data_IF_222476138936
#
_entry.id   IF_222476138936
#
_cell.length_a   1.000
_cell.length_b   1.000
_cell.length_c   1.000
_cell.angle_alpha   90.00
_cell.angle_beta   90.00
_cell.angle_gamma   90.00
#
_symmetry.space_group_name_H-M   'P 1'
#
loop_
_entity.id
_entity.type
_entity.pdbx_description
1 polymer ?
#
# COMPACT_ATOMS: atom_id res chain seq x y z
N UNK A 1 -11.66 -13.98 2.93
CA UNK A 1 -11.88 -13.33 4.03
C UNK A 1 -10.88 -13.24 5.11
N UNK A 2 -11.08 -14.41 6.01
CA UNK A 2 -10.33 -14.68 7.44
C UNK A 2 -9.10 -14.47 6.98
N UNK A 3 -8.04 -15.59 5.50
CA UNK A 3 -6.73 -15.27 5.49
C UNK A 3 -6.16 -14.03 5.30
N UNK A 4 -7.33 -13.10 4.29
CA UNK A 4 -6.84 -11.76 4.13
C UNK A 4 -6.60 -10.89 6.04
N UNK A 5 -7.75 -11.20 6.51
CA UNK A 5 -7.29 -9.97 7.72
C UNK A 5 -6.26 -10.47 8.70
N UNK A 6 -6.21 -12.10 8.31
CA UNK A 6 -4.30 -12.64 8.90
C UNK A 6 -3.48 -12.22 8.65
N UNK A 7 -3.59 -12.24 6.65
CA UNK A 7 -2.23 -11.18 6.19
C UNK A 7 -2.27 -9.80 6.38
N UNK A 8 -2.85 -8.97 6.81
CA UNK A 8 -3.19 -7.54 7.01
C UNK A 8 -2.66 -7.36 8.34
N UNK A 9 -2.48 -8.07 9.32
CA UNK A 9 -2.20 -7.73 11.08
C UNK A 9 -0.59 -7.91 10.90
N UNK A 10 -0.26 -8.74 9.96
CA UNK A 10 1.84 -8.91 9.57
C UNK A 10 1.83 -7.76 8.29
N UNK A 11 1.22 -7.38 7.61
CA UNK A 11 1.34 -6.36 6.48
C UNK A 11 2.78 -5.18 7.15
N UNK A 12 2.89 -4.71 8.01
CA UNK A 12 3.83 -4.08 8.36
C UNK A 12 5.17 -4.75 9.15
N UNK A 13 4.96 -5.67 9.58
CA UNK A 13 5.90 -6.73 10.57
C UNK A 13 6.69 -7.77 10.09
N UNK A 14 5.92 -8.73 9.75
CA UNK A 14 6.29 -9.55 9.38
C UNK A 14 6.65 -10.35 8.20
N UNK A 15 6.92 -10.11 6.76
CA UNK A 15 6.58 -10.60 5.48
C UNK A 15 6.37 -11.85 5.49
N UNK A 16 7.06 -13.02 5.69
CA UNK A 16 6.96 -14.26 5.60
C UNK A 16 5.45 -14.62 6.13
N UNK A 17 4.74 -14.28 7.33
CA UNK A 17 3.52 -14.86 8.17
C UNK A 17 2.52 -13.75 7.05
N UNK A 18 3.18 -12.31 6.56
CA UNK A 18 1.89 -11.99 6.06
C UNK A 18 1.68 -12.50 4.81
N UNK A 19 3.04 -12.90 3.81
CA UNK A 19 3.05 -13.43 2.15
C UNK A 19 2.31 -14.59 2.33
N UNK A 20 2.40 -15.55 3.32
CA UNK A 20 1.74 -16.72 4.09
C UNK A 20 0.17 -16.78 3.86
N UNK A 21 -0.41 -15.91 4.87
CA UNK A 21 -1.91 -16.29 4.64
C UNK A 21 -2.58 -15.09 3.32
N UNK A 22 -2.19 -14.44 3.45
CA UNK A 22 -2.72 -13.66 2.00
C UNK A 22 -2.75 -15.02 0.27
N UNK A 23 -1.10 -15.47 0.42
CA UNK A 23 -1.07 -16.62 -0.60
C UNK A 23 -2.39 -17.65 -0.46
N UNK A 24 -2.56 -17.83 0.59
CA UNK A 24 -3.51 -18.92 1.00
C UNK A 24 -4.80 -18.50 0.85
N UNK A 25 -5.12 -16.86 0.88
CA UNK A 25 -6.40 -16.45 0.30
C UNK A 25 -6.57 -16.30 -1.03
N UNK A 26 -5.45 -16.42 -1.95
CA UNK A 26 -5.30 -16.45 -3.31
C UNK A 26 -5.79 -18.12 -3.89
N UNK A 27 -5.04 -19.04 -3.60
CA UNK A 27 -5.31 -20.22 -3.32
C UNK A 27 -6.81 -20.78 -3.36
N UNK A 28 -7.47 -20.35 -2.30
CA UNK A 28 -8.71 -20.47 -2.29
C UNK A 28 -9.57 -20.04 -2.90
N UNK A 29 -8.92 -18.75 -4.15
CA UNK A 29 -10.14 -18.08 -5.31
C UNK A 29 -9.95 -18.67 -6.51
N UNK A 30 -9.44 -20.17 -6.67
CA UNK A 30 -9.25 -20.75 -8.17
C UNK A 30 -10.72 -20.47 -8.81
N UNK A 31 -10.74 -19.54 -9.84
CA UNK A 31 -12.00 -19.26 -10.52
C UNK A 31 -12.95 -18.23 -9.97
N UNK A 32 -12.83 -17.55 -9.32
CA UNK A 32 -14.28 -16.53 -9.09
C UNK A 32 -15.50 -16.42 -10.13
N UNK A 33 -16.28 -17.08 -9.87
CA UNK A 33 -17.63 -17.44 -10.76
C UNK A 33 -18.68 -16.13 -10.72
N UNK A 34 -18.42 -15.13 -9.97
CA UNK A 34 -18.93 -13.96 -9.59
C UNK A 34 -18.02 -12.59 -9.36
N UNK A 35 -18.48 -11.33 -9.76
CA UNK A 35 -18.09 -10.10 -9.73
C UNK A 35 -17.18 -9.95 -8.32
N UNK A 36 -17.52 -10.29 -7.31
CA UNK A 36 -17.63 -10.05 -6.23
C UNK A 36 -16.19 -10.50 -6.11
N UNK A 37 -16.11 -11.84 -5.96
CA UNK A 37 -15.03 -12.40 -5.63
C UNK A 37 -14.16 -12.38 -6.80
N UNK A 38 -13.96 -11.70 -7.90
CA UNK A 38 -13.10 -11.67 -8.76
C UNK A 38 -12.47 -10.18 -8.14
N UNK A 39 -13.08 -9.38 -7.23
CA UNK A 39 -12.82 -7.90 -7.30
C UNK A 39 -12.09 -8.04 -5.79
N UNK A 40 -12.59 -9.19 -5.02
CA UNK A 40 -11.52 -9.97 -3.67
C UNK A 40 -10.46 -9.93 -4.10
N UNK A 41 -10.11 -11.07 -5.27
CA UNK A 41 -8.94 -11.49 -5.83
C UNK A 41 -8.25 -10.50 -6.12
N UNK A 42 -8.71 -9.24 -6.84
CA UNK A 42 -8.02 -8.47 -6.82
C UNK A 42 -7.34 -7.56 -6.06
N UNK A 43 -8.11 -6.91 -4.77
CA UNK A 43 -8.07 -6.55 -3.70
C UNK A 43 -6.52 -7.36 -2.70
N UNK A 44 -7.01 -8.50 -2.88
CA UNK A 44 -5.49 -9.21 -2.17
C UNK A 44 -4.19 -9.29 -3.21
N UNK A 45 -4.38 -9.28 -4.51
CA UNK A 45 -3.03 -8.86 -5.46
C UNK A 45 -2.90 -7.35 -4.92
N UNK A 46 -3.18 -6.57 -4.77
CA UNK A 46 -2.85 -5.42 -4.25
C UNK A 46 -2.36 -5.31 -3.15
N UNK A 47 -2.81 -5.67 -2.30
CA UNK A 47 -2.24 -6.20 -0.96
C UNK A 47 -1.09 -6.95 -0.78
N UNK A 48 -0.77 -7.57 -1.73
CA UNK A 48 0.43 -8.47 -2.06
C UNK A 48 1.13 -7.03 -2.40
N UNK A 49 1.11 -6.58 -3.55
CA UNK A 49 1.86 -5.99 -4.47
C UNK A 49 2.27 -4.64 -3.28
N UNK A 50 1.62 -4.15 -2.24
CA UNK A 50 1.83 -3.41 -0.89
C UNK A 50 2.84 -4.10 -0.69
N UNK A 51 2.92 -5.51 0.00
CA UNK A 51 3.34 -6.24 0.93
C UNK A 51 5.25 -6.01 0.64
N UNK A 52 5.04 -6.33 -0.74
CA UNK A 52 6.22 -6.92 -1.55
C UNK A 52 7.35 -5.33 -1.57
N UNK A 53 6.36 -4.46 -1.78
CA UNK A 53 6.77 -2.80 -2.32
C UNK A 53 7.53 -2.73 -0.82
N UNK A 54 7.20 -2.71 0.19
CA UNK A 54 6.56 -2.46 1.55
C UNK A 54 8.62 -2.84 2.36
N UNK A 55 8.23 -4.34 2.01
CA UNK A 55 9.63 -5.17 2.83
C UNK A 55 10.56 -5.19 1.28
N UNK A 56 10.61 -4.59 0.21
CA UNK A 56 11.76 -4.22 -0.86
C UNK A 56 11.81 -5.78 -1.95
N UNK A 57 11.03 -6.36 -2.07
CA UNK A 57 11.29 -7.68 -2.35
C UNK A 57 10.88 -7.80 -3.68
N UNK A 58 11.97 -8.25 -4.63
CA UNK A 58 11.73 -8.72 -6.42
C UNK A 58 11.16 -7.65 -6.75
N UNK A 59 11.76 -6.05 -6.41
CA UNK A 59 10.99 -4.99 -6.85
C UNK A 59 11.04 -4.97 -8.73
N UNK A 60 12.13 -4.92 -9.06
CA UNK A 60 12.41 -5.08 -10.45
C UNK A 60 11.61 -6.08 -11.85
N UNK A 61 11.03 -7.06 -10.94
CA UNK A 61 10.17 -7.61 -11.98
C UNK A 61 8.47 -7.02 -11.47
N UNK A 62 8.42 -6.35 -10.77
CA UNK A 62 7.27 -6.24 -9.87
C UNK A 62 6.48 -5.58 -11.40
N UNK A 63 4.86 -5.57 -11.33
CA UNK A 63 4.25 -4.37 -12.60
C UNK A 63 2.76 -4.47 -11.74
N UNK A 64 2.72 -3.69 -10.34
CA UNK A 64 1.67 -3.35 -9.82
C UNK A 64 0.27 -2.75 -10.43
N UNK A 65 -0.67 -3.23 -10.98
CA UNK A 65 -1.73 -2.59 -11.68
C UNK A 65 -2.26 -1.57 -10.96
N UNK A 66 -2.24 -1.50 -9.46
CA UNK A 66 -3.13 -0.18 -8.64
C UNK A 66 -2.00 1.25 -8.68
N UNK A 67 -2.12 2.08 -9.32
CA UNK A 67 -1.44 3.16 -9.65
C UNK A 67 -0.91 3.65 -7.92
N UNK A 68 -1.91 3.69 -6.99
CA UNK A 68 -1.16 3.91 -5.57
C UNK A 68 0.41 2.79 -5.33
N UNK A 69 0.51 1.73 -5.32
CA UNK A 69 1.12 0.90 -5.21
C UNK A 69 2.39 0.79 -6.76
N UNK A 70 2.02 1.03 -7.70
CA UNK A 70 3.15 1.56 -8.46
C UNK A 70 3.80 2.80 -8.13
N UNK A 71 3.19 3.92 -8.09
CA UNK A 71 3.97 5.23 -7.32
C UNK A 71 4.68 4.40 -6.16
N UNK A 72 4.16 4.14 -5.13
CA UNK A 72 4.70 3.43 -4.28
C UNK A 72 6.51 2.60 -4.42
N UNK A 73 6.24 1.78 -5.61
CA UNK A 73 7.24 0.88 -5.89
C UNK A 73 8.18 1.98 -6.62
N UNK A 74 7.75 3.22 -7.42
CA UNK A 74 8.21 3.88 -7.69
C UNK A 74 9.81 4.64 -6.45
N UNK A 75 8.47 4.85 -5.58
CA UNK A 75 9.40 5.82 -4.02
C UNK A 75 10.75 4.75 -4.07
N UNK A 76 10.51 3.55 -3.90
CA UNK A 76 11.21 2.01 -3.81
C UNK A 76 12.49 2.10 -4.65
N UNK A 77 12.21 2.65 -5.73
CA UNK A 77 13.18 2.51 -6.68
C UNK A 77 14.21 4.02 -6.92
N UNK A 78 13.49 4.93 -6.05
CA UNK A 78 14.42 6.08 -6.42
C UNK A 78 14.03 7.17 -7.10
N UNK A 79 12.67 6.79 -7.68
CA UNK A 79 12.13 7.17 -9.17
C UNK A 79 11.21 8.06 -8.17
N UNK A 80 11.54 9.27 -7.83
CA UNK A 80 10.54 9.70 -6.49
C UNK A 80 9.76 11.02 -7.34
N UNK A 81 10.21 11.44 -8.76
CA UNK A 81 9.57 12.77 -9.37
C UNK A 81 8.55 11.77 -10.50
N UNK A 82 8.57 10.63 -11.15
CA UNK A 82 7.49 9.29 -11.01
C UNK A 82 6.41 9.27 -10.40
N UNK A 83 6.67 8.67 -9.16
CA UNK A 83 5.90 8.22 -7.84
C UNK A 83 4.99 9.54 -7.12
N UNK A 84 5.64 10.87 -7.58
CA UNK A 84 4.68 12.15 -7.34
C UNK A 84 4.00 12.73 -8.38
N UNK A 85 4.44 12.37 -9.48
CA UNK A 85 3.31 12.88 -10.92
C UNK A 85 2.59 12.02 -10.73
N UNK A 86 2.49 10.58 -10.26
CA UNK A 86 1.59 9.54 -10.67
C UNK A 86 0.41 10.30 -9.41
N UNK A 87 0.69 10.32 -7.98
CA UNK A 87 -0.05 11.17 -7.21
C UNK A 87 -0.95 12.03 -8.14
N UNK A 88 -0.20 13.19 -7.86
CA UNK A 88 -1.19 14.17 -8.63
C UNK A 88 -1.87 13.86 -9.80
N UNK A 89 -1.51 13.42 -10.81
CA UNK A 89 -2.94 12.32 -11.42
C UNK A 89 -3.56 12.02 -10.75
N UNK A 90 -3.87 11.25 -9.92
CA UNK A 90 -4.46 10.23 -8.99
C UNK A 90 -5.19 11.15 -8.31
N UNK A 91 -4.60 12.40 -7.86
CA UNK A 91 -5.54 13.23 -7.33
C UNK A 91 -6.47 14.27 -8.51
N UNK A 92 -5.76 14.60 -9.38
CA UNK A 92 -6.75 15.29 -10.25
C UNK A 92 -7.86 14.45 -11.19
N UNK A 93 -7.54 12.89 -11.12
CA UNK A 93 -8.67 11.77 -11.85
C UNK A 93 -9.93 11.95 -10.28
N UNK A 94 -9.57 11.52 -9.48
CA UNK A 94 -10.16 11.17 -8.24
C UNK A 94 -11.11 12.51 -7.41
N UNK A 95 -10.26 13.57 -7.43
CA UNK A 95 -10.52 14.67 -6.56
C UNK A 95 -9.96 14.54 -5.40
N UNK A 96 -9.64 13.33 -4.79
CA UNK A 96 -8.99 13.46 -3.45
C UNK A 96 -7.76 12.46 -3.45
N UNK A 97 -7.34 12.47 -2.36
CA UNK A 97 -6.12 11.03 -2.08
C UNK A 97 -6.52 10.63 -0.59
N UNK A 98 -5.85 9.40 -0.38
CA UNK A 98 -5.82 8.47 0.91
C UNK A 98 -4.84 8.79 1.40
N UNK A 99 -4.70 8.56 2.43
CA UNK A 99 -4.07 8.34 3.65
C UNK A 99 -2.67 8.15 2.89
N UNK A 100 -2.62 6.62 3.04
CA UNK A 100 -1.83 5.87 1.78
C UNK A 100 -0.91 6.94 0.66
N UNK A 101 -1.58 7.36 -0.06
CA UNK A 101 -1.20 8.26 -1.26
C UNK A 101 -0.24 9.23 -1.10
N UNK A 102 -1.57 10.34 0.33
CA UNK A 102 -0.44 11.52 0.88
C UNK A 102 1.02 10.95 1.49
N UNK A 103 0.95 9.86 2.43
CA UNK A 103 2.36 9.04 2.58
C UNK A 103 3.35 8.72 1.97
N UNK A 104 2.85 8.39 0.24
CA UNK A 104 3.82 8.17 -0.63
C UNK A 104 4.23 9.17 -1.51
N UNK A 105 2.77 10.38 -1.41
CA UNK A 105 4.02 11.37 -1.81
C UNK A 105 4.75 12.40 -0.95
N UNK A 106 4.85 12.29 0.43
CA UNK A 106 5.27 12.58 1.33
C UNK A 106 6.89 12.20 1.19
N UNK A 107 6.95 10.56 1.08
CA UNK A 107 8.00 10.01 0.72
C UNK A 107 8.36 10.67 -0.61
N UNK A 108 8.29 10.55 -1.54
CA UNK A 108 8.60 10.65 -2.83
C UNK A 108 9.37 12.50 -3.20
N UNK A 109 8.85 13.48 -2.11
CA UNK A 109 9.16 14.59 -1.88
C UNK A 109 9.93 14.93 -0.77
N UNK A 110 10.38 14.07 -0.21
CA UNK A 110 11.32 14.38 1.32
C UNK A 110 10.59 14.83 2.12
N UNK A 111 9.26 15.27 2.02
CA UNK A 111 8.19 16.07 2.92
C UNK A 111 7.87 16.12 4.19
N UNK A 112 8.69 16.36 5.05
CA UNK A 112 8.40 16.01 6.54
C UNK A 112 6.73 16.99 7.08
N UNK A 113 6.14 17.90 6.43
CA UNK A 113 5.17 18.33 6.95
C UNK A 113 4.16 17.71 6.24
N UNK A 114 3.92 17.20 4.95
CA UNK A 114 3.43 16.41 4.08
C UNK A 114 3.46 14.81 5.47
N UNK A 115 4.43 13.96 5.51
CA UNK A 115 4.13 13.18 6.04
C UNK A 115 3.53 13.34 7.51
N UNK A 116 3.42 14.35 8.15
CA UNK A 116 2.87 14.36 9.39
C UNK A 116 1.13 14.84 8.81
N UNK A 117 1.07 15.69 7.94
CA UNK A 117 -0.62 15.17 7.41
C UNK A 117 -1.19 14.03 7.19
N UNK A 118 -0.23 12.85 6.77
CA UNK A 118 -0.37 12.06 6.08
C UNK A 118 -0.54 11.12 7.50
N UNK A 119 0.28 10.94 8.53
CA UNK A 119 -0.16 10.38 9.94
C UNK A 119 -1.21 11.45 10.38
N UNK A 120 -1.83 12.16 10.28
CA UNK A 120 -2.70 12.81 10.76
C UNK A 120 -4.10 12.46 10.02
N UNK A 121 -3.93 12.43 8.38
CA UNK A 121 -5.32 11.64 7.53
C UNK A 121 -5.49 10.20 7.92
N UNK A 122 -4.33 9.17 8.34
CA UNK A 122 -4.66 7.84 9.05
C UNK A 122 -5.57 7.96 10.47
N UNK A 123 -4.86 8.61 11.19
CA UNK A 123 -5.53 8.70 12.58
C UNK A 123 -6.80 9.15 12.22
N UNK A 124 -7.25 10.43 11.74
CA UNK A 124 -8.65 11.09 11.45
C UNK A 124 -9.85 9.99 10.87
N UNK A 125 -9.34 8.88 9.98
CA UNK A 125 -9.54 7.57 9.59
C UNK A 125 -9.87 6.47 10.62
N UNK A 126 -9.75 6.69 11.56
CA UNK A 126 -9.37 5.70 12.41
C UNK A 126 -8.56 4.40 12.04
N UNK A 127 -7.66 5.00 11.54
CA UNK A 127 -6.95 4.12 10.60
C UNK A 127 -5.25 3.72 11.58
N UNK A 128 -5.26 3.52 12.72
CA UNK A 128 -4.38 3.25 13.52
C UNK A 128 -3.31 2.38 13.32
N UNK A 129 -3.40 1.56 12.56
CA UNK A 129 -2.43 0.52 12.25
C UNK A 129 -1.79 1.13 10.65
N UNK A 130 -2.12 1.72 10.12
CA UNK A 130 -1.85 2.07 8.63
C UNK A 130 -0.85 3.63 9.25
N UNK A 131 -1.30 3.93 10.48
CA UNK A 131 -0.52 4.79 11.14
C UNK A 131 0.66 4.62 11.24
N UNK A 132 0.85 3.77 11.68
CA UNK A 132 2.52 3.55 11.90
C UNK A 132 3.51 3.49 10.68
N UNK A 133 3.00 3.22 9.93
CA UNK A 133 3.98 4.25 8.14
C UNK A 133 4.82 5.39 8.51
N UNK A 134 3.96 6.54 8.56
CA UNK A 134 4.63 7.73 8.75
C UNK A 134 4.96 8.03 10.15
N UNK A 135 4.61 7.25 11.70
CA UNK A 135 5.25 7.02 12.85
C UNK A 135 6.71 6.73 12.59
N UNK A 136 6.67 5.71 11.68
CA UNK A 136 8.20 4.98 11.73
C UNK A 136 9.01 5.81 10.97
N UNK A 137 8.97 6.52 9.92
CA UNK A 137 9.58 7.73 9.30
C UNK A 137 9.26 8.57 10.22
N UNK A 138 8.77 9.05 10.81
CA UNK A 138 8.96 10.29 11.79
C UNK A 138 9.85 10.19 13.14
N UNK A 139 9.91 8.88 13.31
CA UNK A 139 10.67 7.98 14.37
C UNK A 139 9.99 8.34 16.02
N UNK A 140 8.60 8.47 15.85
CA UNK A 140 7.83 8.68 16.87
C UNK A 140 7.81 7.15 17.87
N UNK A 141 7.33 7.46 18.77
CA UNK A 141 7.47 6.18 19.80
C UNK A 141 5.82 5.94 20.25
#
# INVERSE_FOLDING_TARGET
>A
TAYCIMGETYILSDYELSKYYLDKGLQLMVAPTNKKMFKKKQMIQTTLDFLNIHFERDLDDMKPKNPAELAYLYVKKGMNQQADNLIEEIKRENGFVTPLQVFIQALARENMILMRDALLAFERNNDLFYAELPKNVLKLK
#
